data_IF_576012655708
#
_entry.id   IF_576012655708
#
_cell.length_a   1.000
_cell.length_b   1.000
_cell.length_c   1.000
_cell.angle_alpha   90.00
_cell.angle_beta   90.00
_cell.angle_gamma   90.00
#
_symmetry.space_group_name_H-M   'P 1'
#
loop_
_entity.id
_entity.type
_entity.pdbx_description
1 polymer ?
#
# COMPACT_ATOMS: atom_id res chain seq x y z
N UNK A 1 -42.74 7.68 19.41
CA UNK A 1 -41.68 8.07 20.73
C UNK A 1 -40.86 6.91 21.26
N UNK A 2 -39.71 6.70 21.21
CA UNK A 2 -38.63 5.89 21.68
C UNK A 2 -38.50 4.82 19.95
N UNK A 3 -38.19 4.76 19.17
CA UNK A 3 -37.49 4.54 18.62
C UNK A 3 -35.95 3.62 19.10
N UNK A 4 -36.34 2.51 19.15
CA UNK A 4 -35.24 1.34 19.74
C UNK A 4 -33.70 1.99 19.50
N UNK A 5 -32.85 2.72 19.44
CA UNK A 5 -31.43 2.93 19.07
C UNK A 5 -30.94 1.79 19.68
N UNK A 6 -30.91 0.56 18.90
CA UNK A 6 -29.84 -0.13 19.44
C UNK A 6 -28.74 0.05 18.71
N UNK A 7 -27.60 0.44 20.15
CA UNK A 7 -26.21 0.62 20.17
C UNK A 7 -25.85 -0.11 19.06
N UNK A 8 -25.42 0.69 18.05
CA UNK A 8 -24.34 -0.34 16.88
C UNK A 8 -23.21 -0.37 17.47
N UNK A 9 -23.41 -1.93 18.17
CA UNK A 9 -22.54 -2.85 18.16
C UNK A 9 -21.08 -3.05 17.33
N UNK A 10 -20.39 -1.81 18.20
CA UNK A 10 -19.03 -1.71 17.37
C UNK A 10 -18.72 -2.96 16.66
N UNK A 11 -19.22 -2.43 15.12
CA UNK A 11 -18.46 -3.63 14.09
C UNK A 11 -17.23 -4.36 14.04
N UNK A 12 -17.04 -5.50 14.44
CA UNK A 12 -15.65 -6.50 14.33
C UNK A 12 -15.19 -5.39 13.08
N UNK A 13 -13.84 -5.59 13.37
CA UNK A 13 -13.12 -4.89 12.30
C UNK A 13 -12.97 -5.52 11.18
N UNK A 14 -13.34 -4.82 10.33
CA UNK A 14 -13.39 -5.44 8.40
C UNK A 14 -12.08 -6.40 8.52
N UNK A 15 -11.66 -7.41 8.33
CA UNK A 15 -10.55 -7.97 7.48
C UNK A 15 -9.42 -6.82 6.59
N UNK A 16 -9.04 -7.11 7.10
CA UNK A 16 -7.98 -6.36 5.80
C UNK A 16 -8.02 -7.08 4.47
N UNK A 17 -7.82 -6.12 3.92
CA UNK A 17 -8.00 -5.82 2.27
C UNK A 17 -6.19 -6.25 1.30
N UNK A 18 -7.20 -7.08 0.43
CA UNK A 18 -5.76 -7.48 -0.01
C UNK A 18 -4.80 -5.84 -0.46
N UNK A 19 -5.36 -4.76 -0.84
CA UNK A 19 -4.05 -4.03 -0.78
C UNK A 19 -3.83 -3.22 0.65
N UNK A 20 -4.27 -3.56 1.36
CA UNK A 20 -3.87 -3.16 2.81
C UNK A 20 -2.75 -4.56 2.84
N UNK A 21 -3.17 -5.47 2.89
CA UNK A 21 -1.71 -6.80 3.44
C UNK A 21 -0.58 -6.19 2.23
N UNK A 22 -0.66 -6.18 1.41
CA UNK A 22 0.63 -5.40 -0.04
C UNK A 22 1.08 -4.08 0.71
N UNK A 23 0.19 -3.02 1.13
CA UNK A 23 0.50 -2.01 1.93
C UNK A 23 1.80 -2.31 2.58
N UNK A 24 1.49 -2.84 4.12
CA UNK A 24 2.06 -3.52 5.34
C UNK A 24 3.23 -3.88 4.78
N UNK A 25 3.28 -5.59 3.90
CA UNK A 25 4.34 -5.42 3.15
C UNK A 25 5.76 -5.14 2.67
N UNK A 26 5.07 -3.69 1.59
CA UNK A 26 5.56 -2.93 1.27
C UNK A 26 6.77 -2.06 2.34
N UNK A 27 6.00 -1.78 3.45
CA UNK A 27 6.51 -0.61 4.89
C UNK A 27 7.51 -1.67 5.11
N UNK A 28 7.28 -2.78 4.85
CA UNK A 28 8.63 -3.78 5.97
C UNK A 28 9.51 -4.15 5.30
N UNK A 29 9.39 -3.50 4.03
CA UNK A 29 10.97 -3.86 3.56
C UNK A 29 12.40 -2.77 3.97
N UNK A 30 13.35 -3.39 4.10
CA UNK A 30 14.14 -2.15 4.70
C UNK A 30 14.61 -1.56 3.40
N UNK A 31 14.56 -0.10 3.63
CA UNK A 31 14.72 0.91 2.58
C UNK A 31 13.32 1.56 1.98
N UNK A 32 12.60 0.98 2.39
CA UNK A 32 11.11 1.76 1.78
C UNK A 32 10.65 2.72 3.18
N UNK A 33 11.13 3.97 2.64
CA UNK A 33 10.46 5.10 4.10
C UNK A 33 9.09 5.26 4.04
N UNK A 34 8.19 5.34 2.75
CA UNK A 34 6.73 5.56 2.76
C UNK A 34 6.11 4.82 1.30
N UNK A 35 4.88 4.95 1.37
CA UNK A 35 3.57 4.74 0.02
C UNK A 35 3.28 6.26 -0.02
N UNK A 36 3.35 6.24 -1.72
CA UNK A 36 3.22 7.81 -2.58
C UNK A 36 1.62 7.22 -2.99
N UNK A 37 1.00 8.21 -3.46
CA UNK A 37 -0.40 8.58 -4.19
C UNK A 37 0.59 8.68 -5.27
N UNK A 38 1.68 8.53 -5.75
CA UNK A 38 1.84 8.52 -7.58
C UNK A 38 1.80 10.65 -7.70
N UNK A 39 2.60 10.45 -8.91
CA UNK A 39 2.85 12.15 -9.50
C UNK A 39 1.24 13.37 -9.00
N UNK A 40 0.06 12.67 -8.90
CA UNK A 40 -1.25 13.79 -8.72
C UNK A 40 -1.86 13.33 -7.63
N UNK A 41 -0.89 12.37 -6.68
CA UNK A 41 -2.12 11.78 -5.19
C UNK A 41 -3.10 10.83 -5.74
N UNK A 42 -3.55 10.57 -6.54
CA UNK A 42 -4.27 9.59 -7.36
C UNK A 42 -4.37 8.23 -6.86
N UNK A 43 -3.19 7.41 -6.85
CA UNK A 43 -2.79 6.35 -6.67
C UNK A 43 -3.61 5.91 -5.75
N UNK A 44 -4.03 4.78 -5.45
CA UNK A 44 -4.07 4.12 -4.16
C UNK A 44 -5.87 2.90 -4.71
N UNK A 45 -5.98 2.48 -3.67
CA UNK A 45 -7.15 1.40 -3.75
C UNK A 45 -8.02 2.38 -2.96
N UNK A 46 -9.04 2.18 -3.25
CA UNK A 46 -10.48 3.11 -2.55
C UNK A 46 -11.48 2.22 -1.48
N UNK A 47 -11.44 2.05 -0.21
CA UNK A 47 -12.80 0.74 0.45
C UNK A 47 -13.59 1.77 1.02
N UNK A 48 -14.44 1.49 1.31
CA UNK A 48 -15.29 1.36 2.13
C UNK A 48 -15.09 2.76 3.42
N UNK A 49 -15.11 3.64 3.25
CA UNK A 49 -14.65 5.12 4.53
C UNK A 49 -13.22 5.09 4.55
N UNK A 50 -12.21 4.27 3.97
CA UNK A 50 -11.07 4.36 3.88
C UNK A 50 -10.04 4.27 2.09
N UNK A 51 -8.91 4.61 2.12
CA UNK A 51 -8.13 4.58 1.17
C UNK A 51 -6.69 4.25 1.67
N UNK A 52 -6.36 3.19 0.88
CA UNK A 52 -4.58 2.42 0.56
C UNK A 52 -4.07 3.74 -0.07
N UNK A 53 -3.10 4.41 -0.09
CA UNK A 53 -2.19 4.86 -0.67
C UNK A 53 -1.44 4.40 -1.45
N UNK A 54 -0.96 4.54 -2.72
CA UNK A 54 0.54 3.83 -3.69
C UNK A 54 0.09 2.47 -3.66
N UNK A 55 -1.72 1.88 -3.56
CA UNK A 55 -1.00 0.17 -4.19
C UNK A 55 -2.50 0.22 -4.84
N UNK A 56 -2.25 -0.07 -5.77
CA UNK A 56 -3.22 -0.91 -6.77
C UNK A 56 -3.48 -1.85 -7.33
N UNK A 57 -4.49 -2.82 -7.46
CA UNK A 57 -4.41 -3.83 -7.60
C UNK A 57 -5.48 -4.29 -8.51
N UNK A 58 -5.50 -4.82 -9.87
CA UNK A 58 -6.48 -4.94 -10.77
C UNK A 58 -5.84 -6.02 -12.01
N UNK A 59 -7.11 -6.04 -13.00
CA UNK A 59 -6.90 -7.28 -14.12
C UNK A 59 -4.93 -7.14 -14.67
N UNK A 60 -4.51 -6.19 -14.60
CA UNK A 60 -3.42 -5.50 -14.96
C UNK A 60 -2.48 -5.97 -14.07
N UNK A 61 -2.58 -6.37 -12.74
CA UNK A 61 -1.45 -7.12 -11.89
C UNK A 61 -1.66 -5.81 -10.99
N UNK A 62 -0.55 -5.67 -10.02
CA UNK A 62 -0.33 -5.23 -8.69
C UNK A 62 0.69 -4.31 -9.22
N UNK A 63 0.25 -2.76 -8.78
CA UNK A 63 1.16 -1.37 -8.97
C UNK A 63 1.25 -1.03 -7.48
N UNK A 64 2.76 -0.73 -7.22
CA UNK A 64 3.09 0.01 -5.69
C UNK A 64 3.74 1.19 -6.27
N UNK A 65 3.59 2.18 -5.36
CA UNK A 65 4.83 3.49 -5.52
C UNK A 65 4.95 3.41 -4.43
N UNK A 66 6.32 4.15 -4.28
CA UNK A 66 7.51 4.04 -2.88
C UNK A 66 8.12 5.26 -2.74
N UNK A 67 8.12 6.12 -1.81
CA UNK A 67 9.63 6.79 -1.15
C UNK A 67 10.54 5.99 -0.72
N UNK A 68 11.79 6.04 -1.05
CA UNK A 68 13.07 5.50 -0.78
C UNK A 68 13.99 5.38 0.13
N UNK A 69 15.01 5.24 0.82
CA UNK A 69 15.64 5.77 1.56
C UNK A 69 17.01 6.04 0.78
N UNK A 70 18.05 6.88 0.64
CA UNK A 70 19.14 6.95 -0.18
C UNK A 70 20.29 6.05 0.46
N UNK A 71 19.87 5.68 1.75
CA UNK A 71 21.12 4.46 1.77
C UNK A 71 21.07 3.34 1.57
N UNK A 72 20.41 2.69 1.00
CA UNK A 72 20.20 1.63 0.11
C UNK A 72 20.15 1.96 -1.80
N UNK A 73 20.85 1.03 -2.50
CA UNK A 73 20.81 1.29 -3.96
C UNK A 73 18.91 1.47 -4.40
N UNK A 74 18.74 2.28 -5.07
CA UNK A 74 16.95 2.79 -5.05
C UNK A 74 17.11 0.82 -6.15
N UNK A 75 17.83 0.46 -6.98
CA UNK A 75 17.41 -0.53 -7.97
C UNK A 75 17.13 -1.73 -6.88
N UNK A 76 18.22 -2.07 -5.77
CA UNK A 76 17.96 -3.19 -5.13
C UNK A 76 16.59 -2.90 -3.94
N UNK A 77 16.42 -2.05 -3.36
CA UNK A 77 14.98 -1.39 -2.85
C UNK A 77 13.90 -2.37 -3.73
N UNK A 78 13.93 -1.59 -4.52
CA UNK A 78 12.86 -1.63 -6.07
C UNK A 78 12.44 -3.14 -6.16
N UNK A 79 13.85 -4.04 -6.21
CA UNK A 79 13.67 -5.38 -6.86
C UNK A 79 13.23 -6.05 -5.12
N UNK A 80 13.87 -5.86 -3.46
CA UNK A 80 13.12 -6.26 -2.68
C UNK A 80 11.68 -5.68 -2.16
N UNK A 81 11.39 -5.06 -2.60
CA UNK A 81 9.73 -5.01 -2.85
C UNK A 81 8.82 -5.42 -3.85
N UNK A 82 9.49 -5.87 -5.08
CA UNK A 82 8.86 -6.56 -6.07
C UNK A 82 8.82 -7.96 -5.61
N UNK A 83 9.90 -8.34 -4.89
CA UNK A 83 9.64 -9.86 -4.32
C UNK A 83 8.67 -9.90 -3.14
N UNK A 84 8.95 -8.83 -2.24
CA UNK A 84 7.88 -9.63 -1.38
C UNK A 84 6.17 -9.12 -1.96
N UNK A 85 6.26 -8.03 -2.66
CA UNK A 85 4.70 -8.40 -3.46
C UNK A 85 4.50 -9.31 -4.22
N UNK A 86 5.13 -9.54 -4.55
CA UNK A 86 5.31 -11.03 -5.80
C UNK A 86 4.95 -12.06 -5.17
N UNK A 87 5.49 -12.45 -4.04
CA UNK A 87 4.54 -13.46 -2.95
C UNK A 87 3.69 -13.50 -2.71
N UNK A 88 2.05 -12.18 -2.15
CA UNK A 88 1.33 -12.27 -2.23
C UNK A 88 0.08 -11.88 -2.97
N UNK A 89 0.67 -11.03 -3.97
CA UNK A 89 -0.27 -10.53 -5.10
C UNK A 89 0.00 -11.19 -6.21
N UNK A 90 -1.03 -10.47 -7.41
CA UNK A 90 -1.58 -10.76 -8.92
C UNK A 90 0.02 -10.52 -9.30
N UNK A 91 0.41 -11.00 -10.44
CA UNK A 91 1.05 -10.22 -11.38
C UNK A 91 0.68 -9.78 -12.58
N UNK A 92 1.25 -9.62 -13.14
CA UNK A 92 2.63 -8.36 -12.83
C UNK A 92 2.98 -7.51 -12.00
N UNK A 93 4.05 -7.27 -10.99
CA UNK A 93 4.31 -6.50 -10.16
C UNK A 93 5.20 -5.46 -10.59
N UNK A 94 4.66 -4.30 -10.13
CA UNK A 94 4.98 -3.05 -10.98
C UNK A 94 5.63 -2.14 -9.99
N UNK A 95 6.98 -1.92 -9.67
CA UNK A 95 7.04 -0.85 -8.44
C UNK A 95 7.52 0.77 -8.73
N UNK A 96 6.94 1.55 -8.75
CA UNK A 96 7.20 3.07 -8.81
C UNK A 96 8.19 3.61 -7.99
N UNK A 97 9.43 3.82 -8.33
CA UNK A 97 10.20 4.79 -7.25
C UNK A 97 9.93 6.29 -7.49
N UNK A 98 9.21 6.45 -6.55
CA UNK A 98 8.18 8.63 -6.52
C UNK A 98 9.50 9.29 -6.02
N UNK A 99 9.95 8.68 -5.31
CA UNK A 99 11.49 9.78 -4.51
C UNK A 99 12.12 9.40 -3.39
N UNK A 100 13.10 9.64 -3.48
CA UNK A 100 14.10 9.50 -2.47
C UNK A 100 14.32 10.37 -1.95
N UNK A 101 14.16 10.00 -0.32
CA UNK A 101 14.61 10.41 1.02
C UNK A 101 15.96 10.35 1.35
N UNK A 102 16.35 11.49 2.16
CA UNK A 102 17.96 11.63 2.47
C UNK A 102 17.80 12.03 4.03
N UNK A 103 16.69 11.79 4.54
CA UNK A 103 16.64 12.31 6.23
C UNK A 103 16.05 11.22 6.52
N UNK A 104 16.52 9.89 6.45
CA UNK A 104 16.07 9.06 8.03
C UNK A 104 17.09 8.33 8.24
#
# INVERSE_FOLDING_TARGET
MLDDVVPEALEPPEPLTPAEIVAAAVLDVPGVVRLHGGRFGGLGTYLPGRRVTGVRIDDEGTEVHVVVSDRVPVPQTAARVQRAVSAIAPMPVRVHVEDIDTIV
#
